data_IF_652128477912
#
_entry.id   IF_652128477912
#
_cell.length_a   1.000
_cell.length_b   1.000
_cell.length_c   1.000
_cell.angle_alpha   90.00
_cell.angle_beta   90.00
_cell.angle_gamma   90.00
#
_symmetry.space_group_name_H-M   'P 1'
#
loop_
_entity.id
_entity.type
_entity.pdbx_description
1 polymer ?
#
# COMPACT_ATOMS: atom_id res chain seq x y z
N UNK A 1 -18.36 10.87 -2.55
CA UNK A 1 -17.33 9.62 -2.86
C UNK A 1 -17.48 8.79 -1.78
N UNK A 2 -17.70 7.54 -2.01
CA UNK A 2 -17.42 6.79 -0.60
C UNK A 2 -16.05 6.84 -0.31
N UNK A 3 -15.65 6.28 0.96
CA UNK A 3 -14.32 6.64 1.78
C UNK A 3 -13.56 5.02 1.33
N UNK A 4 -12.65 5.19 0.62
CA UNK A 4 -11.71 3.78 0.30
C UNK A 4 -10.73 3.55 1.86
N UNK A 5 -10.39 2.41 1.78
CA UNK A 5 -9.73 1.59 2.70
C UNK A 5 -8.37 1.77 1.77
N UNK A 6 -7.09 2.53 2.26
CA UNK A 6 -6.11 2.48 0.99
C UNK A 6 -5.25 2.09 2.05
N UNK A 7 -3.67 1.13 1.54
CA UNK A 7 -2.70 0.77 1.97
C UNK A 7 -1.55 1.41 1.13
N UNK A 8 -0.98 2.49 1.96
CA UNK A 8 0.21 3.10 1.19
C UNK A 8 1.59 2.46 2.17
N UNK A 9 2.68 2.21 0.95
CA UNK A 9 4.03 1.05 0.80
C UNK A 9 4.61 2.21 0.36
N UNK A 10 5.39 2.91 1.94
CA UNK A 10 6.56 4.18 1.27
C UNK A 10 7.60 3.85 2.58
N UNK A 11 8.77 4.11 2.72
CA UNK A 11 9.57 3.93 3.58
C UNK A 11 10.09 4.92 4.18
N UNK A 12 9.97 6.24 3.36
CA UNK A 12 10.19 7.29 3.50
C UNK A 12 9.05 8.22 4.31
N UNK A 13 9.17 8.08 6.20
CA UNK A 13 8.32 8.41 6.60
C UNK A 13 7.21 9.91 6.05
N UNK A 14 8.30 11.15 5.70
CA UNK A 14 7.85 12.51 5.20
C UNK A 14 6.96 12.22 4.17
N UNK A 15 7.04 11.49 3.18
CA UNK A 15 5.97 11.02 2.09
C UNK A 15 4.81 10.45 2.38
N UNK A 16 5.47 9.61 3.19
CA UNK A 16 3.88 8.80 3.84
C UNK A 16 3.13 9.68 4.70
N UNK A 17 3.46 10.50 5.29
CA UNK A 17 2.84 11.21 6.29
C UNK A 17 2.26 12.26 5.05
N UNK A 18 2.75 12.88 4.24
CA UNK A 18 1.82 13.83 3.29
C UNK A 18 1.10 13.55 2.39
N UNK A 19 0.97 12.34 2.11
CA UNK A 19 0.05 11.15 1.11
C UNK A 19 -0.90 10.84 2.34
N UNK A 20 -0.56 10.40 3.12
CA UNK A 20 -1.80 9.79 4.36
C UNK A 20 -2.25 10.95 4.45
N UNK A 21 -2.05 12.60 5.05
CA UNK A 21 -2.91 13.50 5.62
C UNK A 21 -3.83 13.75 4.07
N UNK A 22 -3.09 14.01 2.83
CA UNK A 22 -4.03 14.21 1.80
C UNK A 22 -5.35 13.15 1.62
N UNK A 23 -5.19 12.12 1.86
CA UNK A 23 -6.31 10.75 1.16
C UNK A 23 -6.99 11.08 2.51
N UNK A 24 -6.62 10.91 3.74
CA UNK A 24 -7.33 11.47 5.44
C UNK A 24 -8.41 12.68 4.99
N UNK A 25 -7.74 13.34 4.46
CA UNK A 25 -8.85 14.82 4.39
C UNK A 25 -10.02 14.68 3.19
N UNK A 26 -9.72 13.95 2.50
CA UNK A 26 -11.05 13.61 1.52
C UNK A 26 -11.54 12.58 1.92
N UNK A 27 -11.55 12.00 3.34
CA UNK A 27 -12.49 11.23 3.87
C UNK A 27 -12.18 9.34 3.99
N UNK A 28 -11.02 9.33 3.20
CA UNK A 28 -10.35 7.85 3.68
C UNK A 28 -9.70 7.21 4.34
N UNK A 29 -9.34 6.24 4.69
CA UNK A 29 -9.13 5.55 5.98
C UNK A 29 -7.57 4.63 5.03
N UNK A 30 -6.72 5.14 6.09
CA UNK A 30 -5.03 4.96 5.37
C UNK A 30 -4.23 4.12 6.05
N UNK A 31 -3.43 3.11 5.69
CA UNK A 31 -2.92 2.15 6.21
C UNK A 31 -1.43 1.97 5.85
N UNK A 32 -0.35 2.20 6.58
CA UNK A 32 0.93 2.34 6.39
C UNK A 32 1.73 1.16 6.24
N UNK A 33 2.43 0.75 5.42
CA UNK A 33 4.01 -0.02 5.73
C UNK A 33 5.43 0.79 5.10
N UNK A 34 6.37 0.25 5.91
CA UNK A 34 7.31 1.21 5.56
C UNK A 34 8.27 0.24 4.62
N UNK A 35 7.77 -0.98 3.95
CA UNK A 35 8.76 -1.92 3.46
C UNK A 35 7.50 -2.78 2.97
N UNK A 36 8.77 -3.32 1.74
CA UNK A 36 7.44 -4.34 0.87
C UNK A 36 6.85 -5.47 1.20
N UNK A 37 7.72 -6.18 1.92
CA UNK A 37 7.20 -7.13 3.10
C UNK A 37 6.34 -7.19 4.05
N UNK A 38 6.59 -6.09 4.72
CA UNK A 38 5.08 -5.57 5.44
C UNK A 38 3.94 -5.01 4.92
N UNK A 39 4.22 -4.18 3.61
CA UNK A 39 3.65 -4.62 2.81
C UNK A 39 2.38 -5.46 2.27
N UNK A 40 3.09 -6.56 2.06
CA UNK A 40 2.51 -7.70 1.19
C UNK A 40 1.65 -7.66 2.28
N UNK A 41 2.59 -8.06 3.53
CA UNK A 41 1.72 -9.43 4.20
C UNK A 41 0.66 -8.50 4.72
N UNK A 42 0.29 -7.24 4.84
CA UNK A 42 -0.98 -6.48 5.35
C UNK A 42 -1.90 -6.58 4.00
N UNK A 43 -1.46 -6.05 2.63
CA UNK A 43 -2.43 -6.46 1.73
C UNK A 43 -3.03 -7.83 1.81
N UNK A 44 -2.04 -8.80 1.78
CA UNK A 44 -2.91 -10.31 1.65
C UNK A 44 -3.74 -10.64 3.23
N UNK A 45 -3.67 -10.30 4.23
CA UNK A 45 -4.62 -10.80 5.68
C UNK A 45 -5.72 -9.52 5.30
N UNK A 46 -5.53 -8.32 4.63
CA UNK A 46 -6.65 -7.07 4.82
C UNK A 46 -7.10 -7.15 3.43
N UNK A 47 -8.18 -6.03 3.46
CA UNK A 47 -9.12 -5.94 1.75
C UNK A 47 -8.83 -4.58 2.14
N UNK A 48 -8.04 -4.20 1.00
CA UNK A 48 -7.71 -2.82 0.41
C UNK A 48 -8.84 -2.22 -0.94
N UNK A 49 -8.38 -1.18 -1.11
CA UNK A 49 -9.70 -0.83 -2.21
C UNK A 49 -8.38 -0.07 -3.21
N UNK A 50 -7.34 0.26 -2.69
CA UNK A 50 -6.07 0.61 -3.67
C UNK A 50 -4.87 0.49 -2.73
N UNK A 51 -3.77 0.11 -3.57
CA UNK A 51 -2.41 0.52 -2.44
C UNK A 51 -2.20 1.39 -3.63
N UNK A 52 -0.98 2.56 -2.76
CA UNK A 52 0.08 3.16 -3.20
C UNK A 52 1.53 2.45 -3.00
N UNK A 53 2.17 2.28 -3.81
CA UNK A 53 3.61 1.90 -3.71
C UNK A 53 4.31 2.81 -4.47
N UNK A 54 5.50 2.22 -3.20
CA UNK A 54 6.66 3.26 -3.73
C UNK A 54 7.53 1.65 -4.39
N UNK A 55 7.99 2.08 -5.83
CA UNK A 55 8.86 0.73 -6.79
C UNK A 55 10.05 0.72 -6.33
N UNK A 56 10.65 1.31 -5.31
CA UNK A 56 11.92 1.27 -4.54
C UNK A 56 12.16 1.33 -3.42
N UNK A 57 11.79 0.00 -2.90
CA UNK A 57 11.64 0.01 -0.92
C UNK A 57 12.52 -1.11 -0.94
N UNK A 58 13.26 -0.87 -0.21
CA UNK A 58 14.14 -1.96 1.15
C UNK A 58 13.53 -3.17 1.05
N UNK A 59 14.48 -4.07 1.33
CA UNK A 59 14.24 -5.57 0.97
C UNK A 59 13.58 -6.34 -0.10
N UNK A 60 12.60 -6.01 -0.41
CA UNK A 60 11.44 -6.18 -1.51
C UNK A 60 10.77 -4.53 -2.48
N UNK A 61 11.62 -4.97 -3.77
CA UNK A 61 10.92 -3.80 -4.38
C UNK A 61 9.51 -3.53 -5.06
N UNK A 62 9.13 -2.86 -5.54
CA UNK A 62 7.47 -2.61 -5.99
C UNK A 62 7.14 -3.87 -6.82
N UNK A 63 7.95 -3.64 -7.73
CA UNK A 63 7.55 -4.90 -8.77
C UNK A 63 7.27 -6.23 -8.19
N UNK A 64 8.13 -6.57 -7.35
CA UNK A 64 8.24 -7.89 -6.68
C UNK A 64 6.46 -7.82 -5.48
N UNK A 65 6.53 -6.89 -4.93
CA UNK A 65 5.54 -6.67 -4.36
C UNK A 65 3.65 -7.11 -4.83
N UNK A 66 4.03 -6.32 -6.07
CA UNK A 66 2.77 -6.64 -7.40
C UNK A 66 3.10 -8.01 -7.72
N UNK A 67 3.82 -8.79 -8.14
CA UNK A 67 4.04 -9.51 -8.99
C UNK A 67 3.12 -11.20 -7.68
N UNK A 68 3.85 -11.22 -6.60
CA UNK A 68 3.71 -11.99 -5.64
C UNK A 68 2.19 -11.82 -5.20
N UNK A 69 1.50 -10.39 -5.02
CA UNK A 69 0.41 -10.07 -4.79
C UNK A 69 -0.84 -10.91 -6.25
N UNK A 70 -0.13 -10.71 -7.16
CA UNK A 70 -1.07 -11.18 -8.03
C UNK A 70 -0.85 -12.42 -8.75
N UNK A 71 0.48 -13.47 -8.22
CA UNK A 71 0.28 -14.79 -8.30
C UNK A 71 0.12 -15.37 -7.05
N UNK A 72 1.12 -14.98 -5.92
CA UNK A 72 0.81 -16.27 -4.70
C UNK A 72 0.22 -15.51 -4.18
N UNK A 73 -0.59 -14.31 -3.77
CA UNK A 73 -1.92 -13.69 -2.76
C UNK A 73 -2.93 -13.91 -3.94
N UNK A 74 -2.85 -13.96 -5.17
CA UNK A 74 -4.24 -14.02 -6.16
C UNK A 74 -5.06 -12.86 -6.01
N UNK A 75 -4.37 -11.52 -5.08
CA UNK A 75 -5.37 -10.02 -5.12
C UNK A 75 -5.26 -9.45 -5.96
N UNK A 76 -6.23 -8.68 -6.34
CA UNK A 76 -6.54 -8.38 -7.67
C UNK A 76 -7.19 -6.91 -7.24
N UNK A 77 -6.58 -6.03 -6.20
CA UNK A 77 -6.33 -4.95 -5.49
C UNK A 77 -5.61 -4.32 -6.08
N UNK A 78 -6.60 -2.99 -6.66
CA UNK A 78 -5.35 -1.92 -7.44
C UNK A 78 -4.26 -1.17 -6.89
N UNK A 79 -3.17 -0.98 -7.65
CA UNK A 79 -1.88 -0.85 -7.30
C UNK A 79 -1.53 0.67 -7.80
#
# INVERSE_FOLDING_TARGET
MPAMRILVIEDNSDIAANVGDFLADRGHVVDFAGDGVTGLHLAVVNTFDVIVLDLSLPGMDGLEVCRKLRQDARKQTPV
#
